data_IF_305935662045
#
_entry.id   IF_305935662045
#
_cell.length_a   1.000
_cell.length_b   1.000
_cell.length_c   1.000
_cell.angle_alpha   90.00
_cell.angle_beta   90.00
_cell.angle_gamma   90.00
#
_symmetry.space_group_name_H-M   'P 1'
#
loop_
_entity.id
_entity.type
_entity.pdbx_description
1 polymer ?
#
# COMPACT_ATOMS: atom_id res chain seq x y z
N UNK A 1 -34.67 21.40 -14.19
CA UNK A 1 -34.58 20.95 -12.38
C UNK A 1 -33.56 20.41 -12.37
N UNK A 2 -32.62 20.58 -11.60
CA UNK A 2 -31.19 20.68 -11.46
C UNK A 2 -31.55 19.55 -10.32
N UNK A 3 -30.63 18.00 -10.59
CA UNK A 3 -30.56 17.01 -9.91
C UNK A 3 -28.98 16.63 -9.39
N UNK A 4 -28.32 17.48 -8.56
CA UNK A 4 -27.28 17.24 -7.68
C UNK A 4 -27.16 16.40 -7.11
N UNK A 5 -26.37 15.37 -7.71
CA UNK A 5 -26.00 14.36 -6.77
C UNK A 5 -24.54 14.21 -6.57
N UNK A 6 -23.32 14.75 -6.24
CA UNK A 6 -22.17 14.61 -6.57
C UNK A 6 -21.95 13.84 -5.52
N UNK A 7 -21.10 12.67 -5.90
CA UNK A 7 -20.58 11.85 -5.49
C UNK A 7 -19.27 12.46 -5.30
N UNK A 8 -18.92 12.66 -4.37
CA UNK A 8 -17.63 13.25 -3.42
C UNK A 8 -16.72 11.80 -3.91
N UNK A 9 -15.94 12.30 -4.57
CA UNK A 9 -14.50 11.35 -5.42
C UNK A 9 -14.14 12.40 -4.03
N UNK A 10 -13.60 11.75 -2.89
CA UNK A 10 -12.15 11.66 -2.40
C UNK A 10 -11.02 11.44 -3.12
N UNK A 11 -10.67 12.63 -3.60
CA UNK A 11 -9.81 12.49 -4.73
C UNK A 11 -8.30 12.79 -2.90
N UNK A 12 -7.56 11.68 -3.20
CA UNK A 12 -6.55 12.14 -2.11
C UNK A 12 -5.53 11.62 -3.04
N UNK A 13 -4.32 12.19 -3.91
CA UNK A 13 -3.15 11.86 -4.46
C UNK A 13 -3.81 11.76 -6.15
N UNK A 14 -3.56 12.50 -7.02
CA UNK A 14 -3.22 12.02 -8.36
C UNK A 14 -3.74 10.99 -8.91
N UNK A 15 -4.38 11.11 -10.17
CA UNK A 15 -4.68 10.55 -11.45
C UNK A 15 -4.00 10.92 -12.88
N UNK A 16 -3.41 10.04 -13.32
CA UNK A 16 -2.58 9.97 -14.70
C UNK A 16 -2.50 8.99 -15.26
N UNK A 17 -3.12 7.62 -15.27
CA UNK A 17 -2.88 6.54 -16.04
C UNK A 17 -3.80 5.49 -15.87
N UNK A 18 -4.67 5.20 -17.02
CA UNK A 18 -5.46 4.06 -16.96
C UNK A 18 -5.86 2.81 -16.09
N UNK A 19 -7.13 3.53 -15.61
CA UNK A 19 -7.75 2.29 -14.77
C UNK A 19 -7.93 0.95 -16.27
N UNK A 20 -7.13 0.11 -15.91
CA UNK A 20 -7.47 -0.94 -16.31
C UNK A 20 -8.05 -2.09 -15.26
N UNK A 21 -9.28 -2.16 -14.74
CA UNK A 21 -9.75 -2.80 -13.67
C UNK A 21 -8.96 -4.36 -13.80
N UNK A 22 -8.34 -4.67 -13.22
CA UNK A 22 -7.96 -5.70 -12.42
C UNK A 22 -7.48 -5.54 -11.32
N UNK A 23 -7.64 -6.62 -10.12
CA UNK A 23 -6.97 -6.62 -8.63
C UNK A 23 -5.65 -6.53 -8.44
N UNK A 24 -5.39 -4.65 -8.60
CA UNK A 24 -3.81 -4.88 -8.38
C UNK A 24 -3.41 -4.34 -7.27
N UNK A 25 -2.99 -5.43 -6.67
CA UNK A 25 -1.39 -5.54 -5.52
C UNK A 25 -0.11 -5.05 -5.33
N UNK A 26 -0.58 -3.82 -6.69
CA UNK A 26 0.77 -2.54 -6.90
C UNK A 26 0.15 -1.51 -5.82
N UNK A 27 1.04 -1.06 -4.97
CA UNK A 27 1.08 0.27 -4.36
C UNK A 27 1.80 1.28 -4.59
N UNK A 28 1.29 2.13 -4.92
CA UNK A 28 2.46 3.23 -4.81
C UNK A 28 2.40 4.37 -3.95
N UNK A 29 3.60 5.17 -3.66
CA UNK A 29 3.66 5.74 -2.65
C UNK A 29 4.31 7.29 -2.65
N UNK A 30 4.00 8.18 -2.35
CA UNK A 30 4.83 9.77 -2.61
C UNK A 30 6.17 9.78 -1.85
N UNK A 31 7.45 9.74 -2.31
CA UNK A 31 8.38 9.77 -1.61
C UNK A 31 9.18 11.60 -1.24
N UNK A 32 9.43 11.96 -0.44
CA UNK A 32 9.36 12.99 0.16
C UNK A 32 11.39 13.30 -0.06
N UNK A 33 11.66 12.29 0.24
CA UNK A 33 13.86 11.96 0.07
C UNK A 33 13.92 11.16 -0.48
N UNK A 34 13.02 10.30 -1.60
CA UNK A 34 13.45 9.36 -2.29
C UNK A 34 13.85 7.83 -1.57
N UNK A 35 12.93 7.80 -0.31
CA UNK A 35 12.01 6.44 0.10
C UNK A 35 11.06 6.56 0.67
N UNK A 36 10.67 5.43 0.77
CA UNK A 36 8.79 5.74 1.67
C UNK A 36 9.27 5.01 3.11
N UNK A 37 8.87 6.01 4.04
CA UNK A 37 8.90 5.95 5.39
C UNK A 37 8.17 4.81 6.30
N UNK A 38 8.88 4.23 7.00
CA UNK A 38 8.35 3.32 7.34
C UNK A 38 6.38 3.15 8.16
N UNK A 39 5.91 4.64 8.03
CA UNK A 39 4.87 4.68 8.70
C UNK A 39 4.01 5.01 7.51
N UNK A 40 4.54 5.37 6.77
CA UNK A 40 3.70 5.75 5.32
C UNK A 40 3.47 4.19 4.35
N UNK A 41 4.12 3.34 4.74
CA UNK A 41 4.35 2.10 4.32
C UNK A 41 3.08 1.10 4.95
N UNK A 42 3.22 1.15 6.19
CA UNK A 42 2.35 0.58 7.20
C UNK A 42 0.96 1.14 7.05
N UNK A 43 1.09 2.26 7.25
CA UNK A 43 -0.59 3.11 6.29
C UNK A 43 -0.95 2.53 5.30
N UNK A 44 -0.25 2.66 4.30
CA UNK A 44 -0.66 1.99 2.90
C UNK A 44 -0.64 0.85 3.16
N UNK A 45 -0.28 -0.13 3.36
CA UNK A 45 -0.63 -1.15 3.49
C UNK A 45 -1.64 -1.67 4.32
N UNK A 46 -2.09 -0.93 5.13
CA UNK A 46 -2.98 -1.22 6.10
C UNK A 46 -4.77 -1.08 5.35
N UNK A 47 -4.39 -0.23 4.80
CA UNK A 47 -5.63 0.49 3.72
C UNK A 47 -6.08 -0.16 2.56
N UNK A 48 -4.57 -1.01 1.78
CA UNK A 48 -4.81 -1.70 0.57
C UNK A 48 -4.88 -3.16 1.27
N UNK A 49 -4.72 -3.56 2.43
CA UNK A 49 -5.23 -5.10 2.89
C UNK A 49 -6.67 -4.71 3.37
N UNK A 50 -6.82 -3.67 4.02
CA UNK A 50 -8.79 -3.73 3.88
C UNK A 50 -9.50 -3.67 2.53
N UNK A 51 -8.90 -3.34 1.48
CA UNK A 51 -9.18 -3.10 0.22
C UNK A 51 -9.06 -4.35 -0.27
N UNK A 52 -8.17 -5.41 -0.50
CA UNK A 52 -7.83 -6.42 -1.06
C UNK A 52 -8.47 -7.09 -0.35
N UNK A 53 -8.11 -7.77 0.52
CA UNK A 53 -8.69 -8.80 1.40
C UNK A 53 -10.23 -8.70 2.58
N UNK A 54 -10.35 -7.60 2.48
CA UNK A 54 -11.72 -7.24 3.48
C UNK A 54 -11.31 -6.65 4.72
N UNK A 55 -10.09 -7.23 5.24
CA UNK A 55 -9.61 -7.73 6.74
C UNK A 55 -8.37 -6.42 6.60
N UNK A 56 -9.03 -5.36 7.68
CA UNK A 56 -8.13 -4.65 8.34
C UNK A 56 -7.15 -5.22 9.27
N UNK A 57 -6.16 -5.14 9.57
CA UNK A 57 -4.75 -5.41 10.48
C UNK A 57 -5.33 -4.16 11.55
N UNK A 58 -4.83 -4.09 12.97
CA UNK A 58 -4.68 -3.21 14.30
C UNK A 58 -4.01 -2.40 13.63
N UNK A 59 -2.66 -3.40 13.33
CA UNK A 59 -1.26 -2.62 13.49
C UNK A 59 -0.53 -3.28 12.25
N UNK A 60 0.14 -2.75 11.51
CA UNK A 60 1.18 -3.07 10.57
C UNK A 60 2.15 -2.91 10.88
N UNK A 61 3.24 -3.52 10.99
CA UNK A 61 4.90 -3.55 11.61
C UNK A 61 5.67 -3.71 10.12
N UNK A 62 6.48 -2.51 10.16
CA UNK A 62 7.56 -3.04 9.23
C UNK A 62 8.78 -3.19 9.75
N UNK A 63 9.91 -3.63 9.58
CA UNK A 63 11.20 -3.64 9.58
C UNK A 63 12.15 -2.71 9.56
N UNK A 64 11.60 -1.92 8.79
CA UNK A 64 12.60 -0.22 8.59
C UNK A 64 11.79 0.26 7.51
N UNK A 65 12.16 1.60 7.20
CA UNK A 65 12.06 2.19 5.45
C UNK A 65 12.00 1.04 4.24
N UNK A 66 11.38 1.68 3.52
CA UNK A 66 11.37 0.91 1.70
C UNK A 66 11.80 2.21 1.19
N UNK A 67 13.26 1.56 0.84
CA UNK A 67 14.23 2.08 0.05
C UNK A 67 13.15 2.26 -1.86
N UNK A 68 13.63 3.67 -2.16
CA UNK A 68 13.54 3.31 -3.91
C UNK A 68 13.74 2.43 -4.72
N UNK A 69 15.49 1.58 -4.14
CA UNK A 69 16.33 0.52 -4.53
C UNK A 69 15.38 -0.77 -5.09
N UNK A 70 15.38 -0.91 -6.53
CA UNK A 70 14.82 -2.34 -6.89
C UNK A 70 15.49 -3.66 -6.50
N UNK A 71 15.31 -4.36 -5.80
CA UNK A 71 15.48 -5.31 -5.37
C UNK A 71 15.71 -5.69 -3.82
N UNK A 72 15.79 -4.50 -3.18
CA UNK A 72 15.25 -4.29 -1.55
C UNK A 72 13.51 -5.01 -1.26
N UNK A 73 14.10 -6.06 -0.46
CA UNK A 73 12.89 -6.57 -0.05
C UNK A 73 12.64 -6.01 1.21
N UNK A 74 10.99 -5.19 1.67
CA UNK A 74 11.02 -5.09 2.89
C UNK A 74 9.99 -6.34 3.46
N UNK A 75 10.63 -6.50 4.51
CA UNK A 75 9.57 -7.49 5.82
C UNK A 75 9.08 -6.94 6.22
N UNK A 76 7.62 -6.97 6.85
CA UNK A 76 6.42 -6.52 7.37
C UNK A 76 5.62 -7.16 8.29
N UNK A 77 4.84 -7.52 9.26
CA UNK A 77 3.84 -8.04 9.59
C UNK A 77 2.84 -7.51 9.92
N UNK A 78 1.35 -7.71 9.79
CA UNK A 78 0.32 -7.64 9.59
C UNK A 78 -0.32 -7.74 11.00
N UNK A 79 -0.72 -7.21 12.31
CA UNK A 79 -1.17 -7.88 13.26
C UNK A 79 -2.72 -7.66 13.32
N UNK A 80 -3.46 -8.46 13.44
CA UNK A 80 -5.37 -8.92 13.30
C UNK A 80 -5.62 -9.12 14.68
N UNK A 81 -6.89 -8.58 14.87
CA UNK A 81 -7.36 -8.82 16.37
C UNK A 81 -7.30 -10.26 16.73
N UNK A 82 -7.71 -10.63 17.87
CA UNK A 82 -7.11 -12.23 18.02
C UNK A 82 -5.72 -12.80 18.14
N UNK A 83 -4.87 -12.32 18.25
CA UNK A 83 -3.30 -12.27 17.98
C UNK A 83 -2.87 -13.06 16.70
N UNK A 84 -3.88 -12.88 15.81
CA UNK A 84 -3.24 -13.68 14.37
C UNK A 84 -2.33 -12.35 13.73
N UNK A 85 -1.27 -13.06 13.18
CA UNK A 85 -0.56 -12.61 12.32
C UNK A 85 0.02 -12.68 11.18
N UNK A 86 -0.23 -12.20 9.80
CA UNK A 86 0.40 -12.22 8.88
C UNK A 86 1.92 -11.46 8.26
N UNK A 87 2.58 -12.05 7.88
CA UNK A 87 3.57 -11.64 7.46
C UNK A 87 3.62 -11.25 6.02
N UNK A 88 4.35 -10.08 5.36
CA UNK A 88 4.08 -9.33 4.22
C UNK A 88 5.47 -9.36 3.79
N UNK A 89 5.51 -9.48 2.74
CA UNK A 89 7.01 -9.03 1.88
C UNK A 89 6.06 -7.69 0.12
N UNK A 90 7.22 -6.52 0.95
CA UNK A 90 7.07 -5.70 -0.18
C UNK A 90 8.52 -5.41 -1.07
N UNK A 91 7.89 -5.45 -2.41
CA UNK A 91 9.53 -5.81 -3.28
C UNK A 91 8.91 -4.06 -4.35
N UNK A 92 9.97 -3.33 -3.78
CA UNK A 92 9.95 -1.91 -4.54
C UNK A 92 10.11 -2.89 -6.39
N UNK A 93 9.35 -2.28 -7.35
CA UNK A 93 9.24 -2.21 -8.71
C UNK A 93 10.02 -1.69 -9.28
N UNK A 94 10.03 -0.46 -9.15
CA UNK A 94 10.86 0.88 -9.24
C UNK A 94 10.19 2.01 -8.65
N UNK A 95 10.67 3.37 -9.56
CA UNK A 95 10.45 4.68 -9.17
C UNK A 95 10.09 5.38 -10.75
N UNK A 96 9.24 6.14 -10.56
CA UNK A 96 9.01 7.48 -11.60
C UNK A 96 8.65 8.77 -11.16
N UNK A 97 8.84 9.80 -11.76
CA UNK A 97 8.44 11.23 -11.08
C UNK A 97 8.12 11.61 -9.19
N UNK A 98 9.18 11.06 -8.92
CA UNK A 98 8.85 10.86 -7.39
C UNK A 98 8.16 10.46 -6.46
N UNK A 99 7.68 8.86 -7.19
CA UNK A 99 6.43 8.20 -6.86
C UNK A 99 7.47 6.73 -6.87
N UNK A 100 7.55 6.21 -5.53
CA UNK A 100 8.04 4.45 -5.58
C UNK A 100 6.41 3.56 -5.76
N UNK A 101 6.63 2.97 -7.00
CA UNK A 101 5.54 1.01 -7.29
C UNK A 101 6.54 0.23 -6.44
N UNK A 102 5.52 -0.33 -6.12
CA UNK A 102 5.96 -1.68 -4.87
C UNK A 102 4.80 -2.67 -5.35
N UNK A 103 5.16 -4.12 -5.15
CA UNK A 103 4.30 -4.84 -5.06
C UNK A 103 4.27 -5.23 -3.39
N UNK A 104 3.27 -6.35 -3.13
CA UNK A 104 3.46 -6.64 -1.62
C UNK A 104 2.71 -8.17 -1.70
N UNK A 105 3.18 -9.18 -1.36
CA UNK A 105 2.73 -10.67 -1.34
C UNK A 105 2.38 -10.73 0.22
N UNK A 106 1.39 -10.90 0.83
CA UNK A 106 0.86 -11.85 1.55
C UNK A 106 1.19 -13.55 2.24
N UNK A 107 2.23 -13.59 3.25
CA UNK A 107 2.24 -14.91 3.60
C UNK A 107 1.41 -14.62 4.69
N UNK A 108 0.78 -15.38 4.69
CA UNK A 108 -0.37 -16.06 5.77
C UNK A 108 0.75 -16.93 6.61
N UNK A 109 0.29 -17.01 7.69
CA UNK A 109 1.40 -17.70 8.81
C UNK A 109 0.03 -18.92 9.08
N UNK A 110 -0.22 -19.96 8.58
CA UNK A 110 -0.90 -21.17 8.82
C UNK A 110 -0.38 -21.98 9.79
#
# INVERSE_FOLDING_TARGET
MIGLSVAAVLAMGGVAGVFLSGPSTEATANTADGKVTRATVEQTLGDKLSTFDGRRPDHVTCAGDLSALPGTQLNCTATYPGDSADRLVVSPTGSRDGQIRYDFVVLANG
#
